data_IF_738075171703
#
_entry.id   IF_738075171703
#
_cell.length_a   1.000
_cell.length_b   1.000
_cell.length_c   1.000
_cell.angle_alpha   90.00
_cell.angle_beta   90.00
_cell.angle_gamma   90.00
#
_symmetry.space_group_name_H-M   'P 1'
#
loop_
_entity.id
_entity.type
_entity.pdbx_description
1 polymer ?
#
# COMPACT_ATOMS: atom_id res chain seq x y z
N UNK A 1 -6.19 29.53 -13.19
CA UNK A 1 -5.18 28.87 -12.23
C UNK A 1 -4.52 27.75 -12.14
N UNK A 2 -3.32 27.78 -11.97
CA UNK A 2 -2.46 26.21 -12.59
C UNK A 2 -2.31 25.52 -10.75
N UNK A 3 -3.43 24.48 -10.71
CA UNK A 3 -3.63 23.97 -9.28
C UNK A 3 -1.77 23.58 -9.08
N UNK A 4 -1.17 23.94 -7.90
CA UNK A 4 -0.15 23.80 -7.75
C UNK A 4 -0.08 22.53 -6.23
N UNK A 5 0.30 21.43 -7.27
CA UNK A 5 -0.02 19.64 -6.15
C UNK A 5 1.31 19.91 -5.37
N UNK A 6 1.40 20.12 -4.30
CA UNK A 6 2.30 19.79 -3.22
C UNK A 6 2.05 18.58 -2.64
N UNK A 7 3.45 18.11 -2.35
CA UNK A 7 3.75 17.02 -1.76
C UNK A 7 2.68 16.00 -0.84
N UNK A 8 2.71 15.13 -0.50
CA UNK A 8 1.80 14.42 0.51
C UNK A 8 2.68 14.99 2.01
N UNK A 9 1.76 15.36 2.80
CA UNK A 9 2.27 14.85 4.51
C UNK A 9 2.12 13.75 4.83
N UNK A 10 1.04 12.88 4.82
CA UNK A 10 0.79 11.93 5.63
C UNK A 10 0.68 10.38 4.13
N UNK A 11 1.87 9.90 4.47
CA UNK A 11 1.34 8.31 3.37
C UNK A 11 0.91 7.17 4.23
N UNK A 12 -0.08 6.79 3.59
CA UNK A 12 -0.76 5.60 3.99
C UNK A 12 -0.42 4.13 3.53
N UNK A 13 -0.22 2.90 4.16
CA UNK A 13 0.32 1.76 3.65
C UNK A 13 -0.69 1.00 4.53
N UNK A 14 -1.56 0.74 3.51
CA UNK A 14 -2.46 -0.53 3.80
C UNK A 14 -2.18 -1.95 3.54
N UNK A 15 -2.01 -2.70 4.08
CA UNK A 15 -1.69 -4.56 3.73
C UNK A 15 -1.95 -5.61 4.70
N UNK A 16 -1.84 -6.97 4.07
CA UNK A 16 -1.81 -8.30 5.27
C UNK A 16 -1.46 -8.46 5.74
N UNK A 17 0.32 -7.70 5.32
CA UNK A 17 1.18 -8.35 6.13
C UNK A 17 1.59 -10.04 6.65
N UNK A 18 1.27 -10.49 5.88
CA UNK A 18 0.93 -12.38 6.12
C UNK A 18 1.92 -13.15 5.20
N UNK A 19 3.32 -13.03 5.66
CA UNK A 19 3.87 -12.44 6.39
C UNK A 19 4.30 -10.84 5.98
N UNK A 20 4.87 -9.90 6.66
CA UNK A 20 5.87 -8.92 6.00
C UNK A 20 7.02 -9.44 5.39
N UNK A 21 8.23 -8.87 4.67
CA UNK A 21 8.85 -9.38 3.78
C UNK A 21 9.72 -7.86 3.15
N UNK A 22 10.61 -8.10 2.69
CA UNK A 22 11.64 -7.14 2.30
C UNK A 22 10.87 -6.35 0.88
N UNK A 23 10.18 -6.80 0.18
CA UNK A 23 9.47 -5.83 -0.60
C UNK A 23 8.70 -4.76 -0.26
N UNK A 24 8.22 -5.14 1.33
CA UNK A 24 7.17 -4.24 1.27
C UNK A 24 8.12 -3.28 2.18
N UNK A 25 9.45 -3.19 2.84
CA UNK A 25 10.34 -2.68 3.32
C UNK A 25 10.82 -1.22 1.98
N UNK A 26 11.25 -2.22 0.94
CA UNK A 26 11.65 -1.27 -0.25
C UNK A 26 10.78 -0.52 -1.40
N UNK A 27 9.30 -0.71 -1.10
CA UNK A 27 8.16 0.08 -1.05
C UNK A 27 8.08 1.28 -0.16
N UNK A 28 8.66 1.06 1.36
CA UNK A 28 8.33 2.19 1.98
C UNK A 28 9.72 3.04 1.79
N UNK A 29 11.01 2.67 2.21
CA UNK A 29 12.15 3.18 1.60
C UNK A 29 11.89 3.86 -0.26
N UNK A 30 11.30 3.89 -1.02
CA UNK A 30 11.45 4.53 -2.42
C UNK A 30 10.45 5.49 -2.04
N UNK A 31 9.33 5.46 -1.62
CA UNK A 31 8.05 6.15 -0.77
C UNK A 31 9.54 7.53 -0.40
N UNK A 32 9.83 6.92 1.01
CA UNK A 32 10.89 8.04 1.24
C UNK A 32 11.55 8.85 1.06
N UNK A 33 12.01 8.25 0.04
CA UNK A 33 13.27 8.94 -0.86
C UNK A 33 12.30 9.96 -1.79
N UNK A 34 11.28 9.70 -2.23
CA UNK A 34 10.38 10.65 -2.94
C UNK A 34 10.02 11.29 -2.38
N UNK A 35 9.20 11.15 -0.91
CA UNK A 35 8.79 12.36 -0.25
C UNK A 35 9.33 12.06 1.11
N UNK A 36 10.47 12.83 1.69
CA UNK A 36 11.41 12.85 2.58
C UNK A 36 10.53 13.73 3.95
N UNK A 37 9.80 14.32 3.77
CA UNK A 37 9.18 15.34 4.43
C UNK A 37 7.87 14.66 5.00
N UNK A 38 7.40 13.46 4.47
CA UNK A 38 6.14 12.84 4.45
C UNK A 38 6.15 11.58 5.53
N UNK A 39 5.33 11.76 6.59
CA UNK A 39 5.12 10.89 7.03
C UNK A 39 4.64 9.34 6.74
N UNK A 40 5.06 8.40 7.61
CA UNK A 40 4.34 7.19 6.99
C UNK A 40 4.13 6.35 7.57
N UNK A 41 2.52 6.06 7.79
CA UNK A 41 2.21 5.19 8.36
C UNK A 41 1.55 3.82 8.05
N UNK A 42 1.64 2.56 8.31
CA UNK A 42 1.71 1.30 7.96
C UNK A 42 0.47 1.24 8.79
N UNK A 43 -0.41 0.18 7.83
CA UNK A 43 -1.73 -0.86 8.40
C UNK A 43 -1.79 -2.16 8.00
N UNK A 44 -1.59 -2.78 9.41
CA UNK A 44 -1.74 -4.02 9.10
C UNK A 44 -3.40 -4.38 8.93
N UNK A 45 -4.21 -5.01 7.83
CA UNK A 45 -5.38 -5.63 8.11
C UNK A 45 -5.72 -5.80 8.76
N UNK A 46 -7.34 -5.85 9.99
CA UNK A 46 -8.15 -6.72 10.25
C UNK A 46 -8.28 -7.91 9.50
N UNK A 47 -9.02 -7.65 8.49
CA UNK A 47 -9.28 -8.98 7.31
C UNK A 47 -8.75 -7.97 6.10
N UNK A 48 -8.23 -8.77 5.10
CA UNK A 48 -7.81 -8.01 4.02
C UNK A 48 -9.30 -8.24 3.01
N UNK A 49 -10.21 -7.44 2.41
CA UNK A 49 -10.82 -7.56 1.79
C UNK A 49 -10.35 -7.92 0.23
N UNK A 50 -11.31 -8.50 -0.33
CA UNK A 50 -10.83 -9.06 -1.69
C UNK A 50 -11.34 -7.78 -2.48
N UNK A 51 -11.32 -7.52 -3.48
CA UNK A 51 -11.51 -6.97 -4.92
C UNK A 51 -12.83 -7.57 -5.15
N UNK A 52 -14.16 -6.77 -5.48
CA UNK A 52 -15.22 -7.40 -5.42
C UNK A 52 -16.14 -7.78 -3.91
N UNK A 53 -15.72 -7.60 -2.93
CA UNK A 53 -16.64 -8.82 -1.72
C UNK A 53 -16.12 -9.66 -1.35
N UNK A 54 -16.09 -10.00 0.12
CA UNK A 54 -15.24 -10.84 0.90
C UNK A 54 -14.04 -10.95 1.38
N UNK A 55 -13.81 -11.57 2.82
CA UNK A 55 -12.27 -11.19 3.33
C UNK A 55 -11.70 -12.33 2.85
N UNK A 56 -10.32 -11.86 2.90
CA UNK A 56 -9.10 -13.20 2.80
C UNK A 56 -8.70 -13.38 3.86
N UNK A 57 -8.88 -14.80 4.42
CA UNK A 57 -8.72 -15.35 6.18
C UNK A 57 -6.74 -14.96 5.72
N UNK A 58 -6.32 -14.44 6.89
CA UNK A 58 -4.61 -14.46 7.13
C UNK A 58 -4.81 -15.76 7.73
N UNK A 59 -3.40 -16.46 7.61
CA UNK A 59 -2.58 -17.39 8.08
C UNK A 59 -2.46 -16.96 9.55
N UNK A 60 -1.89 -15.85 10.10
CA UNK A 60 -1.67 -15.52 10.82
C UNK A 60 -2.36 -14.49 11.76
N UNK A 61 -2.35 -14.66 13.19
CA UNK A 61 -3.24 -13.67 14.01
C UNK A 61 -3.01 -12.22 13.39
N UNK A 62 -4.08 -11.61 14.18
CA UNK A 62 -3.80 -9.48 13.47
C UNK A 62 -2.26 -9.31 14.09
N UNK A 63 -2.20 -9.75 16.07
CA UNK A 63 -0.84 -9.45 16.64
C UNK A 63 0.13 -9.81 16.18
N UNK A 64 0.12 -10.81 15.48
CA UNK A 64 1.61 -11.89 15.18
C UNK A 64 1.67 -10.63 13.71
N UNK A 65 0.72 -10.35 13.08
CA UNK A 65 1.45 -9.64 11.75
C UNK A 65 1.51 -8.12 12.23
N UNK A 66 0.90 -7.48 12.95
CA UNK A 66 0.92 -6.08 13.74
C UNK A 66 2.40 -6.51 14.28
N UNK A 67 3.33 -7.34 15.14
CA UNK A 67 4.08 -7.30 15.77
C UNK A 67 5.58 -7.73 14.42
N UNK A 68 5.57 -8.60 13.68
CA UNK A 68 5.86 -8.89 12.52
C UNK A 68 6.03 -8.00 11.36
N UNK A 69 5.39 -6.76 11.55
CA UNK A 69 5.33 -5.48 10.34
C UNK A 69 6.45 -4.15 11.49
N UNK A 70 6.24 -4.53 13.01
CA UNK A 70 6.46 -3.81 13.66
C UNK A 70 8.68 -3.84 13.34
N UNK A 71 8.84 -5.39 13.72
CA UNK A 71 10.10 -5.69 13.45
C UNK A 71 10.71 -5.57 11.87
N UNK A 72 9.49 -5.39 11.05
CA UNK A 72 10.20 -5.49 9.70
C UNK A 72 11.12 -3.78 9.48
N UNK A 73 9.84 -2.85 9.80
CA UNK A 73 9.82 -1.79 10.00
C UNK A 73 10.46 -0.77 11.23
N UNK A 74 11.29 -1.49 12.37
CA UNK A 74 12.08 -1.08 13.26
C UNK A 74 12.99 -0.04 13.03
N UNK A 75 13.97 0.06 11.89
CA UNK A 75 15.14 0.81 11.42
C UNK A 75 14.42 1.62 10.59
N UNK A 76 13.13 1.98 10.18
CA UNK A 76 12.92 2.72 9.17
C UNK A 76 12.16 3.65 9.58
N UNK A 77 11.91 5.05 9.19
CA UNK A 77 10.93 6.04 9.86
C UNK A 77 9.16 5.87 9.20
N UNK A 78 8.94 4.43 8.79
CA UNK A 78 7.84 4.40 9.04
C UNK A 78 7.02 4.14 10.66
N UNK A 79 5.87 4.69 10.74
CA UNK A 79 4.65 4.04 12.04
C UNK A 79 4.06 3.25 11.68
N UNK A 80 3.82 2.14 12.32
CA UNK A 80 3.16 0.91 12.73
C UNK A 80 1.74 0.72 13.47
N UNK A 81 0.89 1.54 12.74
CA UNK A 81 -0.46 1.65 13.61
C UNK A 81 -1.51 0.57 13.44
N UNK A 82 -2.23 0.55 14.76
CA UNK A 82 -3.45 -0.56 14.93
C UNK A 82 -4.78 0.32 14.53
N UNK A 83 -4.84 0.97 13.73
CA UNK A 83 -6.28 1.55 13.48
C UNK A 83 -7.41 1.13 12.68
N UNK A 84 -7.07 -0.28 12.23
CA UNK A 84 -7.83 -1.03 11.49
C UNK A 84 -8.47 -1.66 12.70
N UNK A 85 -8.29 -2.16 13.80
CA UNK A 85 -8.72 -2.74 14.64
C UNK A 85 -9.75 -1.67 15.64
N UNK A 86 -9.79 -0.55 15.23
CA UNK A 86 -10.84 0.16 15.43
C UNK A 86 -12.27 0.72 14.66
N UNK A 87 -12.04 -0.04 13.88
CA UNK A 87 -12.87 0.33 12.41
C UNK A 87 -14.04 -0.61 12.37
N UNK A 88 -15.25 -0.35 11.89
CA UNK A 88 -16.52 -1.43 11.53
C UNK A 88 -15.74 -2.27 10.64
N UNK A 89 -16.42 -3.37 11.03
CA UNK A 89 -16.31 -4.10 9.57
C UNK A 89 -17.51 -4.55 8.91
N UNK A 90 -17.02 -4.77 7.48
CA UNK A 90 -16.15 -5.08 6.51
C UNK A 90 -15.10 -3.97 6.68
N UNK A 91 -13.30 -4.03 7.22
CA UNK A 91 -12.72 -2.96 7.39
C UNK A 91 -12.01 -2.68 5.23
N UNK A 92 -13.04 -1.91 4.90
CA UNK A 92 -12.16 -1.23 3.85
C UNK A 92 -11.42 -0.26 4.06
N UNK A 93 -10.79 0.28 3.02
CA UNK A 93 -9.86 1.34 2.90
C UNK A 93 -10.12 2.41 2.95
N UNK A 94 -11.44 2.80 1.93
CA UNK A 94 -12.11 3.80 2.32
C UNK A 94 -12.52 4.22 3.90
N UNK A 95 -13.04 3.47 4.67
CA UNK A 95 -13.23 3.69 5.78
C UNK A 95 -12.23 4.02 6.70
N UNK A 96 -10.93 3.66 6.14
CA UNK A 96 -9.60 3.99 7.19
C UNK A 96 -8.77 5.35 6.83
N UNK A 97 -9.01 5.83 5.17
CA UNK A 97 -9.00 7.05 4.69
C UNK A 97 -9.59 8.62 5.55
N UNK A 98 -11.17 7.52 5.41
CA UNK A 98 -12.06 8.88 5.87
C UNK A 98 -11.84 9.12 7.63
N UNK A 99 -11.52 8.02 8.27
CA UNK A 99 -10.97 8.23 9.71
C UNK A 99 -9.13 9.58 10.11
N UNK A 100 -8.88 8.80 9.35
CA UNK A 100 -7.32 9.64 8.97
C UNK A 100 -7.52 11.35 8.27
N UNK A 101 -8.74 11.24 6.98
CA UNK A 101 -8.96 12.52 7.01
C UNK A 101 -9.59 13.34 8.31
N UNK A 102 -10.28 12.68 8.86
CA UNK A 102 -11.24 13.10 10.25
C UNK A 102 -10.02 13.61 11.15
N UNK A 103 -9.21 12.60 11.80
CA UNK A 103 -7.75 13.04 12.75
C UNK A 103 -6.95 13.98 12.18
N UNK A 104 -6.70 14.15 10.74
CA UNK A 104 -4.90 14.89 9.69
C UNK A 104 -6.35 15.64 9.14
N UNK A 105 -7.63 16.81 9.37
CA UNK A 105 -8.38 17.60 8.14
C UNK A 105 -7.46 18.74 7.38
N UNK A 106 -6.28 18.57 8.04
CA UNK A 106 -5.08 20.17 7.55
C UNK A 106 -4.21 19.03 6.73
N UNK A 107 -4.05 17.97 6.85
CA UNK A 107 -2.88 17.07 6.14
C UNK A 107 -3.12 16.65 4.63
N UNK A 108 -2.23 16.65 3.92
CA UNK A 108 -2.35 15.91 2.26
C UNK A 108 -1.74 14.53 2.79
N UNK A 109 -2.93 13.47 2.60
CA UNK A 109 -3.32 12.31 2.86
C UNK A 109 -2.91 11.76 1.25
N UNK A 110 -1.92 10.87 1.35
CA UNK A 110 -1.73 9.79 0.22
C UNK A 110 -2.11 8.17 0.25
N UNK A 111 -2.77 7.48 -0.65
CA UNK A 111 -2.46 5.89 -0.13
C UNK A 111 -1.50 5.33 -0.86
N UNK A 112 -0.39 4.47 -0.63
CA UNK A 112 0.68 3.82 -1.17
C UNK A 112 -0.03 2.59 -1.28
N UNK A 113 0.14 1.98 -2.58
CA UNK A 113 0.09 0.65 -3.40
C UNK A 113 1.17 0.46 -4.28
N UNK A 114 1.22 -1.17 -4.44
CA UNK A 114 1.66 -1.64 -5.84
C UNK A 114 0.82 -1.44 -7.42
N UNK A 115 1.67 -1.31 -7.94
CA UNK A 115 0.93 -1.18 -9.53
C UNK A 115 -0.03 -2.61 -9.75
N UNK A 116 -0.23 -3.52 -9.28
CA UNK A 116 -1.05 -4.82 -9.33
C UNK A 116 -2.50 -4.41 -8.34
N UNK A 117 -2.15 -3.81 -7.34
CA UNK A 117 -3.61 -3.04 -6.76
C UNK A 117 -4.30 -2.01 -7.29
N UNK A 118 -3.20 -1.43 -8.10
CA UNK A 118 -4.20 -0.13 -8.59
C UNK A 118 -4.50 -0.55 -10.21
N UNK A 119 -3.96 -1.69 -10.75
CA UNK A 119 -4.34 -2.00 -11.82
C UNK A 119 -6.04 -2.95 -11.68
N UNK A 120 -6.19 -3.05 -10.03
CA UNK A 120 -8.39 -2.92 -9.86
C UNK A 120 -8.51 -2.45 -8.77
N UNK A 121 -7.99 -0.71 -9.10
CA UNK A 121 -8.67 0.03 -8.13
C UNK A 121 -10.06 0.72 -8.18
N UNK A 122 -10.53 0.57 -9.47
CA UNK A 122 -11.56 0.93 -10.11
C UNK A 122 -12.95 -0.29 -9.68
N UNK A 123 -12.28 -1.43 -9.36
CA UNK A 123 -13.24 -2.42 -8.38
C UNK A 123 -13.24 -2.50 -6.65
N UNK A 124 -12.72 -1.31 -6.10
CA UNK A 124 -12.57 -1.33 -5.15
C UNK A 124 -13.92 -0.45 -3.73
N UNK A 125 -13.79 -0.44 -2.69
CA UNK A 125 -15.13 -0.24 -2.22
C UNK A 125 -15.13 1.43 -2.13
N UNK A 126 -16.00 2.35 -3.17
CA UNK A 126 -15.95 3.89 -3.20
C UNK A 126 -14.88 4.56 -3.81
N UNK A 127 -14.11 4.18 -4.67
CA UNK A 127 -12.54 4.20 -5.53
C UNK A 127 -12.83 5.86 -5.71
N UNK A 128 -13.64 6.65 -6.24
CA UNK A 128 -14.42 8.10 -6.85
C UNK A 128 -13.73 8.75 -5.28
N UNK A 129 -14.91 8.57 -4.10
CA UNK A 129 -14.85 9.01 -2.97
C UNK A 129 -13.26 9.22 -2.31
N UNK A 130 -12.50 7.76 -2.67
CA UNK A 130 -11.25 8.11 -2.00
C UNK A 130 -10.54 9.12 -2.90
N UNK A 131 -10.91 9.48 -4.27
CA UNK A 131 -9.70 9.84 -4.91
C UNK A 131 -10.21 11.63 -4.62
N UNK A 132 -11.46 11.82 -3.99
CA UNK A 132 -11.72 13.22 -3.67
C UNK A 132 -11.38 13.51 -2.31
N UNK A 133 -10.32 12.76 -2.10
CA UNK A 133 -10.08 12.73 -0.31
C UNK A 133 -8.60 12.84 -0.20
N UNK A 134 -7.78 11.58 -0.92
CA UNK A 134 -6.57 11.27 -1.11
C UNK A 134 -6.35 10.96 -2.52
N UNK A 135 -4.22 11.75 -2.49
CA UNK A 135 -3.99 11.12 -3.48
C UNK A 135 -3.68 9.61 -3.30
N UNK A 136 -3.47 9.47 -4.76
CA UNK A 136 -2.75 7.87 -4.91
C UNK A 136 -0.77 8.18 -5.19
N UNK A 137 -0.13 7.01 -4.30
CA UNK A 137 0.67 6.71 -4.31
C UNK A 137 1.46 5.50 -5.25
N UNK A 138 1.65 5.08 -6.17
CA UNK A 138 1.53 4.01 -7.36
C UNK A 138 3.43 3.62 -7.18
N UNK A 139 3.29 2.46 -6.49
CA UNK A 139 5.08 2.18 -6.70
C UNK A 139 4.80 0.92 -7.59
N UNK A 140 5.84 1.22 -8.93
CA UNK A 140 6.10 0.29 -9.84
C UNK A 140 7.11 -0.42 -10.04
N UNK A 141 7.67 -1.65 -10.30
CA UNK A 141 8.33 -2.23 -9.86
C UNK A 141 9.94 -2.42 -11.19
N UNK A 142 9.70 -1.34 -12.05
CA UNK A 142 10.45 -1.25 -12.94
C UNK A 142 10.63 0.24 -12.83
N UNK A 143 12.38 1.06 -13.44
CA UNK A 143 12.34 2.08 -14.02
C UNK A 143 12.50 2.02 -15.76
N UNK A 144 11.85 1.07 -16.68
CA UNK A 144 11.67 0.67 -17.30
C UNK A 144 10.51 2.07 -17.93
N UNK A 145 10.97 2.71 -19.06
CA UNK A 145 9.75 3.66 -19.97
C UNK A 145 8.62 3.63 -20.58
N UNK A 146 8.96 2.00 -20.59
CA UNK A 146 7.64 1.72 -21.75
C UNK A 146 6.81 1.03 -20.70
N UNK A 147 7.35 0.18 -19.23
CA UNK A 147 6.19 0.17 -18.48
C UNK A 147 5.34 1.27 -17.55
N UNK A 148 6.28 2.37 -17.47
CA UNK A 148 5.70 3.47 -17.55
C UNK A 148 4.49 4.06 -18.16
N UNK A 149 4.74 4.27 -19.40
CA UNK A 149 4.01 4.72 -20.48
C UNK A 149 2.52 3.82 -20.54
N UNK A 150 2.87 2.64 -20.47
CA UNK A 150 1.59 1.19 -20.25
C UNK A 150 1.38 1.79 -18.82
N UNK A 151 1.62 1.89 -17.67
CA UNK A 151 0.81 2.46 -16.17
C UNK A 151 0.05 4.03 -16.35
N UNK A 152 0.79 4.68 -16.80
CA UNK A 152 -0.14 6.12 -17.28
C UNK A 152 -1.10 6.01 -17.82
N UNK A 153 -1.25 4.94 -19.18
CA UNK A 153 -2.11 4.70 -19.79
C UNK A 153 -2.99 4.10 -19.28
N UNK A 154 -3.00 2.94 -18.71
CA UNK A 154 -3.58 1.86 -17.96
C UNK A 154 -4.41 2.71 -16.73
N UNK A 155 -3.55 3.53 -16.22
CA UNK A 155 -4.29 4.71 -15.12
C UNK A 155 -5.25 5.65 -15.54
N UNK A 156 -4.77 6.36 -16.58
CA UNK A 156 -5.73 6.95 -17.20
C UNK A 156 -7.39 6.42 -17.86
N UNK A 157 -7.15 4.89 -18.26
CA UNK A 157 -8.43 4.29 -18.96
C UNK A 157 -9.08 3.66 -17.57
N UNK A 158 -8.55 3.64 -16.47
CA UNK A 158 -8.86 3.19 -14.99
C UNK A 158 -10.00 4.18 -14.44
N UNK A 159 -9.44 5.54 -14.65
CA UNK A 159 -10.16 6.87 -13.93
C UNK A 159 -11.05 6.97 -14.73
N UNK A 160 -11.11 6.63 -16.32
CA UNK A 160 -12.27 7.33 -17.36
C UNK A 160 -13.00 6.42 -17.15
N UNK A 161 -13.06 5.27 -16.79
CA UNK A 161 -14.29 4.02 -16.71
C UNK A 161 -14.82 4.68 -15.41
N UNK A 162 -14.23 5.08 -14.15
CA UNK A 162 -14.80 5.61 -12.89
C UNK A 162 -15.93 7.33 -13.42
N UNK A 163 -16.29 7.30 -14.74
CA UNK A 163 -17.55 8.26 -15.66
C UNK A 163 -17.18 9.68 -14.79
N UNK A 164 -16.53 10.22 -14.10
CA UNK A 164 -16.85 11.76 -13.75
C UNK A 164 -15.73 12.40 -14.12
N UNK A 165 -14.53 12.27 -14.56
CA UNK A 165 -13.09 12.83 -15.01
C UNK A 165 -13.24 13.85 -16.31
N UNK A 166 -13.31 14.83 -16.36
CA UNK A 166 -13.32 15.73 -17.01
C UNK A 166 -12.09 16.36 -17.53
N UNK A 167 -11.01 16.67 -16.71
CA UNK A 167 -10.12 17.07 -16.65
C UNK A 167 -8.31 16.48 -16.10
N UNK A 168 -7.95 15.34 -16.66
CA UNK A 168 -6.50 15.14 -16.85
C UNK A 168 -5.75 14.98 -17.23
N UNK A 169 -4.15 15.15 -16.65
CA UNK A 169 -3.21 15.93 -17.28
C UNK A 169 -2.34 14.66 -16.98
N UNK A 170 -1.74 14.39 -17.71
CA UNK A 170 -0.76 13.06 -17.27
C UNK A 170 0.47 13.71 -17.53
N UNK A 171 1.29 13.64 -16.86
CA UNK A 171 2.97 14.29 -16.29
C UNK A 171 3.90 12.84 -16.62
N UNK A 172 4.95 13.04 -16.68
CA UNK A 172 5.63 12.02 -16.42
C UNK A 172 5.89 11.24 -15.42
N UNK A 173 6.06 12.13 -13.63
CA UNK A 173 5.61 11.92 -12.54
C UNK A 173 4.20 10.90 -12.00
N UNK A 174 3.35 11.14 -12.69
CA UNK A 174 2.08 11.20 -12.71
C UNK A 174 0.91 11.68 -13.25
N UNK A 175 -0.20 11.46 -12.82
CA UNK A 175 -1.75 12.10 -13.33
C UNK A 175 -2.32 13.15 -12.35
N UNK A 176 -2.42 14.16 -13.09
CA UNK A 176 -3.26 15.19 -12.13
C UNK A 176 -4.41 15.18 -12.08
N UNK A 177 -5.59 15.07 -11.11
CA UNK A 177 -7.13 14.61 -11.12
C UNK A 177 -7.19 16.32 -10.73
N UNK A 178 -7.55 17.40 -11.27
CA UNK A 178 -7.47 18.47 -11.15
C UNK A 178 -9.26 18.70 -10.37
N UNK A 179 -9.86 18.08 -11.36
CA UNK A 179 -11.34 18.26 -10.39
C UNK A 179 -11.44 17.94 -9.26
N UNK A 180 -10.66 17.35 -8.68
CA UNK A 180 -10.64 16.77 -7.02
C UNK A 180 -9.84 17.16 -6.48
N UNK A 181 -8.47 17.65 -6.97
CA UNK A 181 -7.74 18.52 -6.51
C UNK A 181 -5.99 17.72 -5.98
N UNK A 182 -6.62 16.34 -6.07
CA UNK A 182 -5.32 15.33 -6.28
C UNK A 182 -4.98 14.80 -7.14
N UNK A 183 -3.57 13.84 -6.83
CA UNK A 183 -2.61 13.79 -7.89
C UNK A 183 -2.48 12.07 -7.96
N UNK A 184 -2.24 11.40 -8.55
CA UNK A 184 -1.59 9.58 -8.65
C UNK A 184 0.10 9.46 -9.17
N UNK A 185 0.48 9.80 -7.98
CA UNK A 185 2.46 10.05 -8.01
C UNK A 185 2.72 8.40 -8.85
N UNK A 186 3.27 8.56 -9.55
CA UNK A 186 4.54 6.83 -9.92
C UNK A 186 5.65 7.05 -9.33
N UNK A 187 5.88 5.89 -8.86
CA UNK A 187 7.42 5.62 -8.13
C UNK A 187 7.84 4.68 -8.38
N UNK A 188 9.14 4.42 -8.85
CA UNK A 188 10.10 3.50 -9.12
C UNK A 188 10.31 2.78 -7.76
N UNK A 189 10.91 1.57 -8.06
CA UNK A 189 11.21 0.57 -6.49
C UNK A 189 12.27 -0.10 -7.00
N UNK A 190 13.24 -0.63 -6.22
CA UNK A 190 14.07 -1.79 -6.66
C UNK A 190 13.30 -3.11 -6.34
N UNK A 191 13.87 -4.06 -7.65
CA UNK A 191 13.02 -5.27 -7.80
C UNK A 191 12.92 -6.06 -6.93
N UNK A 192 11.78 -6.37 -5.92
CA UNK A 192 11.80 -8.02 -5.30
C UNK A 192 10.81 -8.79 -5.72
N UNK A 193 11.07 -9.87 -5.64
CA UNK A 193 9.92 -11.61 -6.13
C UNK A 193 9.34 -11.43 -4.84
N UNK A 194 10.11 -11.39 -3.72
CA UNK A 194 9.08 -11.46 -2.46
C UNK A 194 7.56 -11.17 -2.64
N UNK A 195 6.67 -12.48 -2.31
CA UNK A 195 5.54 -12.47 -2.09
C UNK A 195 4.91 -13.61 -0.85
N UNK A 196 3.94 -12.92 0.13
CA UNK A 196 4.17 -13.42 1.18
C UNK A 196 3.21 -14.69 1.12
N UNK A 197 2.33 -15.24 -0.02
CA UNK A 197 1.92 -16.44 -0.09
C UNK A 197 2.71 -17.25 -0.55
N UNK A 198 3.84 -17.10 -1.05
CA UNK A 198 5.26 -17.91 -1.49
C UNK A 198 5.97 -18.22 -0.62
N UNK A 199 6.34 -17.43 0.54
CA UNK A 199 6.87 -17.12 1.58
C UNK A 199 6.29 -18.40 2.39
N UNK A 200 4.72 -18.14 2.68
CA UNK A 200 4.15 -19.21 3.39
C UNK A 200 3.81 -20.48 3.00
N UNK A 201 3.93 -20.58 1.50
CA UNK A 201 4.04 -22.22 1.28
C UNK A 201 5.13 -22.70 1.28
N UNK A 202 6.59 -21.78 0.79
CA UNK A 202 7.97 -22.74 1.17
C UNK A 202 8.14 -22.78 2.79
N UNK A 203 7.50 -22.11 4.12
CA UNK A 203 7.44 -22.65 5.55
C UNK A 203 6.86 -23.86 5.41
N UNK A 204 5.61 -23.89 4.95
CA UNK A 204 4.72 -25.45 5.15
C UNK A 204 5.48 -26.46 4.67
N UNK A 205 6.20 -26.00 3.33
CA UNK A 205 6.86 -27.39 2.52
C UNK A 205 8.12 -27.66 3.51
N UNK A 206 9.02 -26.51 3.94
CA UNK A 206 10.61 -26.69 3.95
C UNK A 206 10.41 -26.74 5.67
N UNK A 207 9.54 -25.57 6.34
CA UNK A 207 10.09 -25.77 8.02
C UNK A 207 11.00 -24.52 7.81
N UNK A 208 11.28 -24.09 7.19
CA UNK A 208 12.61 -23.17 7.32
C UNK A 208 11.54 -21.54 6.57
N UNK A 209 12.30 -20.70 7.39
CA UNK A 209 11.99 -19.11 6.05
C UNK A 209 13.60 -19.01 5.42
N UNK A 210 13.18 -18.24 4.36
CA UNK A 210 14.00 -17.90 2.98
C UNK A 210 14.70 -16.70 3.70
N UNK A 211 16.11 -16.10 4.00
CA UNK A 211 16.35 -14.85 4.33
C UNK A 211 16.63 -14.13 3.16
N UNK A 212 16.44 -14.25 2.02
CA UNK A 212 16.02 -13.73 1.23
C UNK A 212 15.17 -12.62 0.90
N UNK A 213 14.40 -13.05 1.77
CA UNK A 213 12.82 -12.27 1.34
C UNK A 213 12.12 -11.57 2.55
N UNK A 214 13.22 -11.58 3.95
CA UNK A 214 13.29 -11.06 5.17
C UNK A 214 13.96 -10.76 6.03
N UNK A 215 13.64 -10.03 7.16
CA UNK A 215 15.17 -9.51 7.98
C UNK A 215 15.16 -11.18 9.35
N UNK A 216 16.16 -11.09 9.54
CA UNK A 216 16.47 -12.09 10.73
C UNK A 216 15.49 -11.93 11.89
N UNK A 217 14.89 -10.51 12.29
CA UNK A 217 14.15 -10.15 13.44
C UNK A 217 12.63 -10.64 13.26
N UNK A 218 12.14 -11.03 11.95
CA UNK A 218 10.70 -11.30 11.27
C UNK A 218 11.17 -12.91 11.28
N UNK A 219 12.00 -13.41 10.62
CA UNK A 219 11.96 -14.90 10.19
C UNK A 219 12.07 -15.81 11.82
N UNK A 220 13.21 -14.99 12.82
CA UNK A 220 13.12 -15.40 14.00
C UNK A 220 11.99 -15.15 15.07
N UNK A 221 10.91 -14.15 14.20
CA UNK A 221 9.65 -14.01 14.90
C UNK A 221 8.58 -15.28 14.53
N UNK A 222 8.64 -15.86 13.17
CA UNK A 222 8.04 -16.76 13.03
C UNK A 222 8.37 -18.17 13.13
N UNK A 223 9.72 -18.17 13.15
CA UNK A 223 10.30 -19.48 14.26
C UNK A 223 9.97 -19.75 15.72
N UNK A 224 10.11 -19.01 16.28
CA UNK A 224 9.62 -18.93 17.60
C UNK A 224 8.19 -18.91 17.55
N UNK A 225 7.45 -18.46 17.26
CA UNK A 225 5.79 -18.58 17.47
C UNK A 225 5.24 -19.76 16.24
N UNK A 226 6.30 -20.38 15.54
CA UNK A 226 5.79 -21.67 14.65
C UNK A 226 4.93 -21.47 14.03
N UNK A 227 4.83 -20.30 13.31
CA UNK A 227 4.02 -19.78 12.57
C UNK A 227 3.91 -20.17 11.17
N UNK A 228 2.72 -20.50 10.37
CA UNK A 228 2.94 -20.70 9.04
C UNK A 228 3.24 -22.50 8.55
N UNK A 229 3.89 -23.36 10.31
CA UNK A 229 4.23 -24.91 9.98
C UNK A 229 2.82 -25.29 10.55
N UNK A 230 2.88 -26.56 9.66
CA UNK A 230 2.22 -27.75 9.80
C UNK A 230 2.04 -28.37 11.13
#
# INVERSE_FOLDING_TARGET
MTTVFTAPDLIIFGGSFDPPHIGHRLVVEACQSRFPNAKIMVFPSMAAAKAGGGSKSSSASFEDRVGMTRLLFANTHAEVCQLEAELPTPNYTFQLIQELRTRYPQKRLALLMGQDQFASFDRWHRPLEMLKICDLVVVRRTDDALEAATLLDSGTKILRSLSAMHSISSQKDGIDLTDFGTKIYFVAESVSDAQSSMIRKQIEVQGNVNMQFMTEDVASYIQNRKLYAR
#
